data_IF_583765255523
#
_entry.id   IF_583765255523
#
_cell.length_a   1.000
_cell.length_b   1.000
_cell.length_c   1.000
_cell.angle_alpha   90.00
_cell.angle_beta   90.00
_cell.angle_gamma   90.00
#
_symmetry.space_group_name_H-M   'P 1'
#
loop_
_entity.id
_entity.type
_entity.pdbx_description
1 polymer ?
#
# COMPACT_ATOMS: atom_id res chain seq x y z
N UNK A 1 24.83 -3.03 19.44
CA UNK A 1 22.69 -2.96 20.48
C UNK A 1 22.30 -4.23 19.90
N UNK A 2 21.42 -4.76 21.05
CA UNK A 2 21.33 -6.48 20.49
C UNK A 2 19.61 -6.35 19.58
N UNK A 3 19.56 -7.22 18.60
CA UNK A 3 18.19 -7.16 17.56
C UNK A 3 17.32 -8.52 18.67
N UNK A 4 16.42 -7.65 19.62
CA UNK A 4 15.71 -8.79 20.55
C UNK A 4 14.78 -9.13 19.32
N UNK A 5 15.20 -10.82 18.81
CA UNK A 5 14.23 -11.66 18.03
C UNK A 5 13.78 -12.48 18.80
N UNK A 6 12.75 -12.18 19.11
CA UNK A 6 11.64 -13.22 20.22
C UNK A 6 10.59 -14.36 19.79
N UNK A 7 10.99 -14.61 18.16
CA UNK A 7 10.51 -15.92 17.81
C UNK A 7 11.34 -16.45 16.63
N UNK A 8 11.47 -17.73 15.79
CA UNK A 8 11.91 -17.96 14.44
C UNK A 8 11.62 -17.07 13.55
N UNK A 9 12.60 -16.10 13.05
CA UNK A 9 12.34 -15.56 12.33
C UNK A 9 11.57 -16.25 11.33
N UNK A 10 10.53 -15.32 10.55
CA UNK A 10 10.27 -16.10 9.15
C UNK A 10 11.36 -15.76 8.00
N UNK A 11 11.24 -17.11 7.75
CA UNK A 11 12.83 -17.38 6.68
C UNK A 11 13.06 -16.67 6.16
N UNK A 12 11.71 -15.74 4.66
CA UNK A 12 12.16 -14.00 4.08
C UNK A 12 12.06 -12.94 4.94
N UNK A 13 11.84 -13.15 5.85
CA UNK A 13 12.62 -11.82 6.51
C UNK A 13 14.01 -11.43 6.57
N UNK A 14 14.74 -12.17 6.34
CA UNK A 14 16.36 -12.16 6.06
C UNK A 14 16.26 -12.29 4.78
N UNK A 15 15.77 -11.75 4.24
CA UNK A 15 16.03 -10.89 3.03
C UNK A 15 15.79 -9.85 2.36
N UNK A 16 15.44 -9.04 3.78
CA UNK A 16 14.84 -8.10 4.19
C UNK A 16 15.54 -7.38 4.88
N UNK A 17 16.59 -8.35 5.55
CA UNK A 17 17.17 -7.51 7.06
C UNK A 17 18.36 -6.08 6.12
N UNK A 18 18.44 -5.93 4.88
CA UNK A 18 19.48 -5.07 4.31
C UNK A 18 18.37 -3.45 4.18
N UNK A 19 17.42 -3.72 4.28
CA UNK A 19 16.25 -2.43 4.40
C UNK A 19 15.47 -2.10 5.70
N UNK A 20 15.89 -3.30 6.42
CA UNK A 20 14.82 -2.75 7.86
C UNK A 20 15.58 -2.77 8.48
N UNK A 21 15.43 -1.56 9.99
CA UNK A 21 15.89 -1.35 11.45
C UNK A 21 16.06 -2.20 12.08
N UNK A 22 14.49 -3.02 12.30
CA UNK A 22 13.94 -4.12 13.20
C UNK A 22 12.42 -4.20 12.57
N UNK A 23 12.05 -5.44 13.15
CA UNK A 23 10.52 -5.85 13.08
C UNK A 23 10.18 -6.71 14.18
N UNK A 24 9.13 -6.63 14.19
CA UNK A 24 7.89 -7.63 15.44
C UNK A 24 7.36 -8.67 14.79
N UNK A 25 6.99 -9.62 15.54
CA UNK A 25 5.70 -10.69 14.75
C UNK A 25 4.80 -10.10 16.04
N UNK A 26 3.50 -9.40 15.59
CA UNK A 26 2.39 -9.17 16.44
C UNK A 26 0.79 -9.85 15.73
N UNK A 27 0.81 -11.24 16.63
CA UNK A 27 0.01 -12.15 15.92
C UNK A 27 0.64 -13.16 14.19
N UNK A 28 -0.62 -13.27 13.48
CA UNK A 28 0.44 -13.46 12.13
C UNK A 28 1.13 -12.11 11.14
N UNK A 29 0.94 -10.92 11.56
CA UNK A 29 1.48 -10.07 11.20
C UNK A 29 3.32 -9.51 11.73
N UNK A 30 3.70 -9.44 10.36
CA UNK A 30 4.91 -8.81 10.83
C UNK A 30 4.98 -7.47 10.82
N UNK A 31 5.35 -6.48 11.51
CA UNK A 31 5.30 -5.45 11.61
C UNK A 31 6.89 -4.94 11.81
N UNK A 32 7.43 -4.02 10.49
CA UNK A 32 9.01 -3.93 9.93
C UNK A 32 8.91 -2.55 10.06
N UNK A 33 10.03 -1.72 10.77
CA UNK A 33 10.36 -0.40 10.46
C UNK A 33 11.42 -0.58 9.56
N UNK A 34 11.57 0.27 8.33
CA UNK A 34 12.25 0.56 7.39
C UNK A 34 13.84 1.24 8.10
N UNK A 35 14.85 1.43 7.14
CA UNK A 35 15.89 1.90 7.27
C UNK A 35 15.25 3.58 7.03
N UNK A 36 16.05 4.40 8.15
CA UNK A 36 15.37 5.96 7.69
C UNK A 36 15.49 6.93 6.43
N UNK A 37 16.15 6.12 5.48
CA UNK A 37 16.17 6.42 3.90
C UNK A 37 15.20 6.35 3.13
N UNK A 38 13.71 5.27 3.84
CA UNK A 38 12.93 4.77 3.16
C UNK A 38 11.67 5.93 3.00
N UNK A 39 10.74 6.05 2.23
CA UNK A 39 10.30 6.91 1.85
C UNK A 39 8.49 7.09 2.61
N UNK A 40 8.76 5.40 3.60
CA UNK A 40 7.31 5.22 4.39
C UNK A 40 8.00 4.82 5.79
N UNK A 41 6.68 4.85 6.64
CA UNK A 41 7.11 4.51 8.11
C UNK A 41 7.49 3.11 8.68
N UNK A 42 6.36 2.36 7.97
CA UNK A 42 6.02 1.10 8.57
C UNK A 42 5.74 -0.25 7.34
N UNK A 43 6.15 -1.03 6.95
CA UNK A 43 5.88 -2.24 6.76
C UNK A 43 5.33 -2.55 7.32
N UNK A 44 3.45 -3.28 7.22
CA UNK A 44 2.91 -4.68 7.86
C UNK A 44 3.11 -5.90 6.55
N UNK A 45 3.31 -7.04 7.00
CA UNK A 45 3.75 -8.16 5.95
C UNK A 45 2.28 -9.03 6.92
N UNK A 46 1.11 -9.75 5.99
CA UNK A 46 -0.04 -10.70 6.72
C UNK A 46 0.03 -11.21 5.50
N UNK A 47 0.13 -12.58 6.23
CA UNK A 47 0.01 -14.04 5.31
C UNK A 47 -2.08 -13.91 4.70
N UNK A 48 -2.46 -13.41 3.46
CA UNK A 48 -4.02 -13.57 3.42
C UNK A 48 -4.12 -14.80 2.47
N UNK A 49 -4.53 -15.81 3.24
CA UNK A 49 -5.08 -17.32 3.08
C UNK A 49 -3.87 -18.23 2.77
N UNK A 50 -4.64 -19.73 2.13
CA UNK A 50 -3.82 -20.26 1.38
C UNK A 50 -4.41 -20.78 0.53
N UNK A 51 -4.19 -20.67 -0.77
CA UNK A 51 -4.99 -20.85 -2.07
C UNK A 51 -5.53 -22.61 -1.80
N UNK A 52 -6.08 -22.62 -2.69
CA UNK A 52 -6.52 -24.43 -2.69
C UNK A 52 -5.51 -25.25 -2.75
N UNK A 53 -4.55 -24.51 -3.47
CA UNK A 53 -3.68 -25.63 -4.03
C UNK A 53 -2.90 -25.79 -2.79
N UNK A 54 -2.49 -24.93 -1.23
CA UNK A 54 -1.60 -24.78 -0.16
C UNK A 54 -0.72 -23.77 -0.27
N UNK A 55 -1.01 -22.71 -1.33
CA UNK A 55 0.76 -21.88 -1.27
C UNK A 55 0.04 -20.30 -0.94
N UNK A 56 0.82 -19.83 0.21
CA UNK A 56 0.59 -18.84 0.60
C UNK A 56 0.16 -17.27 -0.17
N UNK A 57 -0.67 -16.49 -0.15
CA UNK A 57 -0.86 -15.04 -1.02
C UNK A 57 -0.05 -14.18 0.76
N UNK A 58 0.76 -13.58 0.35
CA UNK A 58 1.49 -12.30 1.20
C UNK A 58 1.05 -11.16 0.87
N UNK A 59 0.48 -9.77 1.81
CA UNK A 59 0.25 -9.01 1.60
C UNK A 59 1.34 -8.13 1.90
N UNK A 60 1.95 -6.99 1.32
CA UNK A 60 2.74 -6.15 2.03
C UNK A 60 1.89 -5.06 1.68
N UNK A 61 1.82 -4.23 3.03
CA UNK A 61 1.38 -2.78 3.02
C UNK A 61 2.59 -1.69 3.51
N UNK A 62 2.93 -1.10 2.45
CA UNK A 62 3.46 0.13 3.23
C UNK A 62 2.88 1.15 3.53
N UNK A 63 2.78 1.76 4.78
CA UNK A 63 2.34 2.66 5.31
C UNK A 63 3.05 4.20 5.34
N UNK A 64 2.13 5.40 4.80
CA UNK A 64 3.15 6.55 4.43
C UNK A 64 2.27 7.62 5.12
N UNK A 65 2.30 7.73 6.11
CA UNK A 65 1.61 9.03 7.22
C UNK A 65 1.77 10.62 6.49
N UNK A 66 1.18 11.16 6.23
CA UNK A 66 1.14 12.50 5.82
C UNK A 66 0.49 13.58 7.12
N UNK A 67 -0.20 12.96 7.79
CA UNK A 67 -0.72 14.10 8.81
C UNK A 67 -1.10 12.63 10.30
N UNK A 68 -0.39 13.04 11.23
CA UNK A 68 -0.74 12.28 12.19
C UNK A 68 -1.41 12.30 12.99
N UNK A 69 -2.55 11.24 13.99
CA UNK A 69 -3.81 12.05 14.88
C UNK A 69 -3.69 13.47 15.37
N UNK A 70 -2.29 13.11 16.33
CA UNK A 70 -2.28 14.64 17.12
C UNK A 70 -1.96 15.75 16.47
N UNK A 71 -1.79 15.80 14.78
CA UNK A 71 -1.82 17.17 14.05
C UNK A 71 -2.80 16.99 13.43
N UNK A 72 -4.28 16.51 13.48
CA UNK A 72 -5.37 16.66 12.67
C UNK A 72 -5.93 17.47 12.55
N UNK A 73 -6.30 18.55 11.89
CA UNK A 73 -7.11 19.76 12.12
C UNK A 73 -8.40 20.07 11.47
N UNK A 74 -9.45 20.28 11.22
CA UNK A 74 -10.56 20.64 10.60
C UNK A 74 -10.07 21.09 8.76
N UNK A 75 -9.01 21.78 9.05
CA UNK A 75 -8.96 22.29 7.54
C UNK A 75 -8.26 21.06 6.40
N UNK A 76 -7.85 19.80 7.63
CA UNK A 76 -7.40 19.21 6.82
C UNK A 76 -8.37 18.00 6.24
N UNK A 77 -9.29 17.83 6.32
CA UNK A 77 -10.45 17.20 5.93
C UNK A 77 -10.74 17.38 4.56
N UNK A 78 -10.61 18.49 4.09
CA UNK A 78 -10.74 18.74 2.62
C UNK A 78 -9.28 18.07 1.96
N UNK A 79 -8.56 18.09 2.42
CA UNK A 79 -7.40 17.82 1.57
C UNK A 79 -7.81 16.04 1.73
N UNK A 80 -7.74 15.16 2.87
CA UNK A 80 -8.58 14.01 3.00
C UNK A 80 -9.21 13.59 1.83
N UNK A 81 -10.22 14.28 2.02
CA UNK A 81 -11.38 14.41 0.26
C UNK A 81 -10.76 14.60 -0.98
N UNK A 82 -9.70 15.57 -1.23
CA UNK A 82 -8.88 15.69 -2.01
C UNK A 82 -8.16 14.68 -2.65
N UNK A 83 -7.59 14.06 -1.73
CA UNK A 83 -6.19 12.99 -1.94
C UNK A 83 -7.62 11.92 -2.32
N UNK A 84 -8.26 11.11 -1.52
CA UNK A 84 -9.26 10.10 -1.42
C UNK A 84 -9.91 9.85 -2.95
N UNK A 85 -10.13 10.88 -3.77
CA UNK A 85 -10.49 10.82 -5.57
C UNK A 85 -8.96 10.25 -6.48
N UNK A 86 -7.49 10.02 -5.66
CA UNK A 86 -6.63 9.61 -6.44
C UNK A 86 -6.08 8.52 -6.07
N UNK A 87 -7.13 7.58 -5.61
CA UNK A 87 -6.63 6.64 -5.18
C UNK A 87 -6.73 5.30 -6.66
N UNK A 88 -5.70 4.05 -6.84
CA UNK A 88 -5.58 3.88 -7.58
C UNK A 88 -5.22 2.33 -7.27
N UNK A 89 -5.12 1.65 -8.58
CA UNK A 89 -4.75 -0.20 -9.05
C UNK A 89 -4.19 -0.40 -10.01
N UNK A 90 -3.16 -1.21 -9.96
CA UNK A 90 -2.12 -1.86 -11.01
C UNK A 90 -3.82 -2.31 -12.00
N UNK A 91 -3.74 -2.56 -13.00
CA UNK A 91 -4.21 -3.28 -14.55
C UNK A 91 -3.18 -3.98 -15.63
N UNK A 92 -3.58 -4.77 -15.61
CA UNK A 92 -2.70 -5.47 -16.67
C UNK A 92 -3.38 -5.33 -18.30
N UNK A 93 -2.68 -5.21 -19.39
CA UNK A 93 -3.56 -4.55 -20.41
C UNK A 93 -2.78 -5.36 -21.10
N UNK A 94 -3.52 -5.69 -22.60
CA UNK A 94 -3.12 -6.86 -23.46
C UNK A 94 -3.04 -8.36 -23.27
N UNK A 95 -3.27 -9.08 -24.30
CA UNK A 95 -3.09 -10.65 -24.34
C UNK A 95 -1.63 -11.67 -24.21
N UNK A 96 -0.39 -10.93 -24.69
CA UNK A 96 0.31 -11.48 -25.41
C UNK A 96 1.95 -11.16 -24.52
N UNK A 97 1.43 -9.49 -24.24
CA UNK A 97 2.85 -8.38 -23.55
C UNK A 97 1.59 -8.11 -22.46
N UNK A 98 1.48 -8.29 -21.62
CA UNK A 98 1.06 -7.97 -20.19
C UNK A 98 1.90 -6.71 -19.64
N UNK A 99 1.39 -5.21 -20.06
CA UNK A 99 1.89 -4.23 -19.62
C UNK A 99 1.60 -3.42 -18.55
N UNK A 100 2.10 -3.18 -17.42
CA UNK A 100 1.01 -2.79 -15.79
C UNK A 100 1.25 -1.59 -16.74
N UNK A 101 -0.09 -1.29 -15.82
CA UNK A 101 -0.98 0.21 -16.13
C UNK A 101 -1.62 0.85 -14.49
N UNK A 102 -1.64 1.98 -14.38
CA UNK A 102 -2.35 2.36 -13.26
C UNK A 102 -3.18 2.79 -13.54
N UNK A 103 -4.65 2.72 -12.61
CA UNK A 103 -5.68 3.10 -13.36
C UNK A 103 -6.55 3.57 -12.06
N UNK A 104 -7.93 4.12 -11.96
CA UNK A 104 -8.54 4.74 -11.02
C UNK A 104 -8.94 3.12 -10.04
N UNK A 105 -9.00 3.29 -9.02
CA UNK A 105 -9.21 2.30 -7.70
C UNK A 105 -11.00 2.00 -8.13
N UNK A 106 -11.52 0.54 -8.06
CA UNK A 106 -12.43 -0.04 -8.64
C UNK A 106 -13.61 0.16 -7.74
N UNK A 107 -12.77 0.41 -5.70
CA UNK A 107 -13.28 0.35 -5.11
C UNK A 107 -14.02 1.75 -4.96
N UNK A 108 -13.35 3.44 -4.83
CA UNK A 108 -13.02 4.26 -5.02
C UNK A 108 -14.28 4.37 -6.26
N UNK A 109 -14.84 3.76 -7.28
CA UNK A 109 -15.80 3.83 -8.27
C UNK A 109 -16.84 3.48 -7.71
N UNK A 110 -17.28 2.34 -6.88
CA UNK A 110 -18.25 1.60 -6.11
C UNK A 110 -18.58 2.68 -5.41
N UNK A 111 -17.72 3.92 -4.47
CA UNK A 111 -17.76 4.60 -3.24
C UNK A 111 -18.38 5.98 -3.70
N UNK A 112 -18.32 6.45 -5.23
CA UNK A 112 -18.81 7.76 -5.89
C UNK A 112 -20.46 7.42 -5.94
N UNK A 113 -20.52 6.20 -6.10
CA UNK A 113 -22.19 5.98 -5.79
C UNK A 113 -23.00 6.34 -4.87
N UNK A 114 -22.46 6.24 -3.74
CA UNK A 114 -22.43 6.56 -1.90
C UNK A 114 -22.18 8.14 -1.66
N UNK A 115 -21.21 8.60 -2.25
CA UNK A 115 -20.64 9.65 -1.55
C UNK A 115 -20.17 10.48 -3.37
N UNK A 116 -20.97 11.66 -3.95
CA UNK A 116 -21.09 12.22 -4.98
C UNK A 116 -20.24 13.36 -5.04
N UNK A 117 -19.35 13.62 -3.52
CA UNK A 117 -17.73 14.42 -4.00
C UNK A 117 -16.75 13.76 -4.36
N UNK A 118 -16.87 12.27 -4.70
CA UNK A 118 -15.30 11.82 -4.85
C UNK A 118 -15.88 11.90 -6.33
N UNK A 119 -14.90 12.32 -7.00
CA UNK A 119 -14.51 11.95 -8.40
C UNK A 119 -13.21 11.40 -8.85
N UNK A 120 -13.02 11.16 -9.85
CA UNK A 120 -12.13 10.84 -10.35
C UNK A 120 -10.39 11.78 -10.55
N UNK A 121 -9.69 11.31 -10.04
CA UNK A 121 -8.66 12.30 -10.14
C UNK A 121 -6.98 11.52 -10.24
N UNK A 122 -6.50 12.05 -11.58
CA UNK A 122 -5.60 11.21 -12.15
C UNK A 122 -4.25 11.70 -11.74
N UNK A 123 -4.21 12.73 -10.95
CA UNK A 123 -2.81 12.95 -10.61
C UNK A 123 -1.99 11.85 -10.12
N UNK A 124 -2.06 10.82 -9.02
CA UNK A 124 -1.02 9.94 -8.79
C UNK A 124 -1.07 8.56 -9.93
N UNK A 125 -2.19 8.42 -10.50
CA UNK A 125 -2.09 7.48 -11.72
C UNK A 125 -0.85 8.03 -13.26
N UNK A 126 -1.17 9.20 -13.83
CA UNK A 126 -0.41 9.82 -14.42
C UNK A 126 1.31 9.61 -13.66
N UNK A 127 1.19 10.37 -12.51
CA UNK A 127 2.70 9.89 -12.05
C UNK A 127 3.33 8.60 -12.07
N UNK A 128 2.35 7.85 -11.31
CA UNK A 128 2.51 6.46 -11.48
C UNK A 128 3.60 5.47 -12.83
N UNK A 129 2.10 6.15 -13.76
CA UNK A 129 2.21 5.28 -15.14
C UNK A 129 3.43 6.42 -16.14
N UNK A 130 3.94 7.32 -16.14
CA UNK A 130 4.99 8.12 -16.29
C UNK A 130 6.56 7.37 -15.53
N UNK A 131 6.37 6.97 -14.81
CA UNK A 131 7.49 6.20 -13.61
C UNK A 131 7.90 5.05 -14.41
N UNK A 132 8.74 4.92 -15.37
CA UNK A 132 9.74 3.85 -15.89
C UNK A 132 10.26 2.79 -15.19
N UNK A 133 10.80 3.15 -13.90
CA UNK A 133 11.49 2.68 -12.87
C UNK A 133 10.30 1.54 -12.13
N UNK A 134 8.82 2.18 -11.87
CA UNK A 134 7.96 2.27 -10.99
C UNK A 134 7.45 0.76 -12.00
N UNK A 135 6.68 0.91 -13.04
CA UNK A 135 6.15 -0.08 -14.23
C UNK A 135 7.44 -1.29 -14.17
N UNK A 136 8.88 -0.93 -14.60
CA UNK A 136 9.28 -2.31 -14.83
C UNK A 136 9.53 -3.28 -13.57
N UNK A 137 9.54 -2.29 -12.47
CA UNK A 137 9.77 -2.85 -10.89
C UNK A 137 8.02 -4.16 -10.66
N UNK A 138 7.07 -3.24 -10.96
CA UNK A 138 5.76 -3.76 -10.88
C UNK A 138 5.90 -5.09 -12.06
N UNK A 139 6.56 -4.81 -13.45
CA UNK A 139 6.54 -5.31 -14.26
C UNK A 139 7.50 -6.99 -13.74
N UNK A 140 8.30 -6.94 -12.70
CA UNK A 140 9.33 -7.89 -12.26
C UNK A 140 8.58 -8.56 -11.22
N UNK A 141 8.11 -7.72 -10.40
CA UNK A 141 7.37 -8.58 -9.02
C UNK A 141 6.07 -9.47 -9.92
N UNK A 142 5.54 -8.67 -10.76
CA UNK A 142 3.88 -9.11 -11.03
C UNK A 142 2.99 -9.38 -9.79
N UNK A 143 2.97 -8.25 -8.93
CA UNK A 143 1.94 -8.87 -8.40
C UNK A 143 0.61 -9.24 -8.74
N UNK A 144 -0.06 -10.07 -7.64
CA UNK A 144 -1.38 -10.73 -7.98
C UNK A 144 -2.56 -9.35 -7.79
N UNK A 145 -2.33 -8.36 -6.98
CA UNK A 145 -3.15 -6.89 -6.74
C UNK A 145 -1.94 -6.14 -6.19
N UNK A 146 -2.10 -4.89 -7.17
CA UNK A 146 -1.22 -3.63 -6.19
C UNK A 146 -2.27 -2.46 -6.12
N UNK A 147 -2.50 -1.67 -5.07
CA UNK A 147 -3.14 -0.64 -5.07
C UNK A 147 -2.28 0.73 -4.19
N UNK A 148 -3.05 1.34 -4.29
CA UNK A 148 -3.23 2.63 -3.51
C UNK A 148 -3.85 3.25 -2.73
N UNK A 149 -4.16 3.27 -1.91
CA UNK A 149 -5.34 3.91 -0.85
C UNK A 149 -4.99 4.68 0.37
N UNK A 150 -6.13 5.46 0.70
CA UNK A 150 -5.94 6.09 1.51
C UNK A 150 -6.32 5.34 2.90
N UNK A 151 -5.95 5.35 3.84
CA UNK A 151 -6.41 4.74 5.12
C UNK A 151 -7.34 5.32 5.54
N UNK A 152 -8.52 4.37 5.79
CA UNK A 152 -9.93 4.53 6.35
C UNK A 152 -10.31 3.78 7.53
N UNK A 153 -9.65 2.93 8.25
CA UNK A 153 -10.17 1.35 8.31
C UNK A 153 -9.52 1.27 9.61
N UNK A 154 -9.90 1.38 11.11
CA UNK A 154 -9.24 1.07 12.55
C UNK A 154 -9.85 -0.70 12.61
N UNK A 155 -11.26 -0.88 12.08
CA UNK A 155 -12.13 -2.49 12.75
C UNK A 155 -12.53 -3.10 11.03
N UNK A 156 -12.42 -4.67 12.43
CA UNK A 156 -13.18 -5.40 11.22
C UNK A 156 -14.20 -5.76 10.77
N UNK A 157 -14.24 -5.51 9.86
CA UNK A 157 -15.94 -5.05 8.80
C UNK A 157 -16.61 -6.32 8.29
N UNK A 158 -17.70 -6.52 8.84
CA UNK A 158 -18.08 -7.96 8.70
C UNK A 158 -19.08 -8.08 7.17
N UNK A 159 -19.85 -6.92 6.86
CA UNK A 159 -20.51 -6.82 5.85
C UNK A 159 -20.16 -5.58 5.16
N UNK A 160 -20.34 -5.56 3.80
CA UNK A 160 -20.58 -4.18 2.97
C UNK A 160 -21.03 -2.76 3.32
N UNK A 161 -22.13 -3.13 4.07
CA UNK A 161 -22.89 -2.32 4.61
C UNK A 161 -22.05 -1.19 5.69
N UNK A 162 -21.81 -2.30 6.24
CA UNK A 162 -20.99 -1.45 7.75
C UNK A 162 -19.96 -0.90 7.16
N UNK A 163 -18.90 -1.30 5.97
CA UNK A 163 -17.84 -0.98 5.16
C UNK A 163 -18.40 0.31 4.68
N UNK A 164 -18.79 0.16 4.02
CA UNK A 164 -19.76 1.95 3.53
C UNK A 164 -19.66 2.76 4.40
N UNK A 165 -20.26 2.35 5.79
CA UNK A 165 -20.80 3.56 6.34
C UNK A 165 -19.18 3.80 7.74
N UNK A 166 -18.68 2.87 7.53
CA UNK A 166 -17.12 3.49 8.40
C UNK A 166 -16.38 3.99 7.44
N UNK A 167 -16.28 3.71 5.60
CA UNK A 167 -15.42 4.64 4.74
C UNK A 167 -16.83 5.70 4.92
N UNK A 168 -17.37 5.80 5.17
CA UNK A 168 -18.60 7.45 4.72
C UNK A 168 -18.24 8.25 5.91
N UNK A 169 -18.10 7.40 7.10
CA UNK A 169 -17.53 8.63 8.30
C UNK A 169 -16.33 8.77 8.56
N UNK A 170 -15.39 8.05 8.45
CA UNK A 170 -14.17 8.48 8.19
C UNK A 170 -13.85 9.61 6.90
N UNK A 171 -14.25 9.40 6.37
CA UNK A 171 -14.21 10.42 4.66
C UNK A 171 -14.85 12.10 5.25
N UNK A 172 -16.04 11.58 6.34
CA UNK A 172 -16.40 13.14 7.08
C UNK A 172 -15.64 13.81 7.94
N UNK A 173 -15.32 12.63 8.88
CA UNK A 173 -13.93 13.18 9.95
C UNK A 173 -12.81 11.86 10.10
N UNK A 174 -12.22 12.36 9.40
CA UNK A 174 -10.95 11.85 9.25
C UNK A 174 -9.74 11.83 10.53
N UNK A 175 -9.56 11.01 11.09
CA UNK A 175 -8.57 11.20 12.29
C UNK A 175 -7.04 11.55 12.05
N UNK A 176 -6.80 11.26 10.83
CA UNK A 176 -5.32 11.30 10.57
C UNK A 176 -5.31 11.06 8.96
N UNK A 177 -3.91 11.31 7.87
CA UNK A 177 -4.06 11.59 6.77
C UNK A 177 -3.09 10.57 6.38
N UNK A 178 -2.85 8.63 5.60
CA UNK A 178 -2.05 8.13 5.49
C UNK A 178 -2.47 7.16 4.64
N UNK A 179 -1.41 7.26 3.48
CA UNK A 179 -1.48 6.12 2.40
C UNK A 179 -1.31 4.88 3.22
N UNK A 180 -1.50 4.13 2.65
CA UNK A 180 -1.17 2.60 2.38
C UNK A 180 -1.57 1.94 0.97
N UNK A 181 0.06 1.49 0.40
CA UNK A 181 0.35 0.65 -0.84
C UNK A 181 0.37 -0.42 -0.64
N UNK A 182 -0.38 -1.40 -0.89
CA UNK A 182 -0.90 -2.74 -0.80
C UNK A 182 -0.16 -3.39 -1.81
N UNK A 183 0.75 -4.15 -1.64
CA UNK A 183 1.15 -5.44 -2.28
C UNK A 183 0.52 -6.98 -2.47
N UNK A 184 -0.03 -7.65 -2.63
CA UNK A 184 -0.65 -9.04 -2.88
C UNK A 184 0.78 -9.78 -3.86
N UNK A 185 1.16 -10.94 -2.98
CA UNK A 185 2.09 -11.84 -3.76
C UNK A 185 2.04 -13.13 -3.70
N UNK A 186 1.61 -14.11 -4.59
CA UNK A 186 1.60 -15.71 -3.96
C UNK A 186 3.35 -15.98 -4.31
N UNK A 187 3.89 -16.84 -3.46
CA UNK A 187 5.02 -17.15 -3.49
C UNK A 187 5.13 -18.75 -3.71
N UNK A 188 5.13 -19.12 -4.94
CA UNK A 188 5.36 -20.58 -5.28
C UNK A 188 6.33 -21.35 -4.59
N UNK A 189 5.68 -22.34 -4.08
CA UNK A 189 6.92 -23.46 -3.53
C UNK A 189 8.03 -23.93 -4.23
N UNK A 190 7.64 -23.92 -5.67
CA UNK A 190 8.77 -23.85 -6.28
C UNK A 190 10.10 -23.19 -6.86
N UNK A 191 9.92 -21.57 -6.22
CA UNK A 191 10.73 -20.66 -6.36
C UNK A 191 11.91 -21.04 -5.53
N UNK A 192 12.61 -20.98 -6.11
CA UNK A 192 14.37 -21.36 -5.47
C UNK A 192 14.36 -20.20 -5.07
N UNK A 193 15.73 -20.41 -3.94
CA UNK A 193 15.57 -19.24 -2.70
C UNK A 193 16.51 -17.83 -3.48
N UNK A 194 17.12 -17.49 -4.71
CA UNK A 194 17.75 -16.61 -5.44
C UNK A 194 16.48 -15.83 -5.79
N UNK A 195 15.06 -16.31 -6.74
CA UNK A 195 14.30 -15.78 -7.46
C UNK A 195 13.56 -15.38 -6.28
N UNK A 196 12.98 -15.85 -5.31
CA UNK A 196 12.31 -15.28 -4.17
C UNK A 196 12.88 -14.26 -3.47
N UNK A 197 14.33 -14.22 -3.04
CA UNK A 197 14.77 -13.25 -2.86
C UNK A 197 14.82 -11.72 -3.75
N UNK A 198 15.06 -12.04 -4.59
CA UNK A 198 15.08 -10.66 -5.81
C UNK A 198 13.60 -10.26 -5.90
N UNK A 199 12.74 -11.38 -5.71
CA UNK A 199 11.16 -10.65 -6.16
C UNK A 199 10.73 -9.48 -4.46
N UNK A 200 11.45 -10.31 -3.22
CA UNK A 200 11.43 -9.26 -2.58
C UNK A 200 11.72 -7.99 -2.22
N UNK A 201 13.31 -7.89 -2.47
CA UNK A 201 13.78 -6.94 -3.14
C UNK A 201 13.11 -6.01 -3.76
N UNK A 202 12.56 -6.47 -5.03
CA UNK A 202 12.00 -5.56 -6.21
C UNK A 202 10.34 -4.79 -5.18
N UNK A 203 10.02 -6.21 -4.40
CA UNK A 203 8.98 -5.25 -3.79
C UNK A 203 9.14 -4.04 -2.83
N UNK A 204 10.06 -4.38 -1.89
CA UNK A 204 10.53 -3.16 -1.09
C UNK A 204 10.72 -2.20 -2.39
N UNK A 205 11.35 -2.56 -3.42
CA UNK A 205 12.07 -0.81 -4.04
C UNK A 205 10.58 -0.61 -4.60
N UNK A 206 9.52 -1.08 -5.08
CA UNK A 206 8.60 -1.02 -6.16
C UNK A 206 7.58 -0.02 -4.66
N UNK A 207 7.15 -0.96 -3.35
CA UNK A 207 6.78 0.32 -2.50
C UNK A 207 7.18 1.46 -2.10
N UNK A 208 8.37 1.37 -1.71
CA UNK A 208 9.36 2.93 -1.70
C UNK A 208 9.55 4.10 -2.66
N UNK A 209 9.36 3.58 -3.77
CA UNK A 209 9.67 4.31 -5.21
C UNK A 209 7.83 4.80 -5.17
N UNK A 210 6.70 4.42 -4.90
CA UNK A 210 5.37 4.95 -5.10
C UNK A 210 5.01 5.73 -3.60
N UNK A 211 5.69 5.21 -2.14
CA UNK A 211 5.58 6.33 -1.26
C UNK A 211 5.85 7.24 -1.23
N UNK A 212 7.38 7.74 -1.92
CA UNK A 212 7.67 9.04 -2.89
C UNK A 212 7.19 9.77 -3.63
N UNK A 213 6.28 8.88 -4.04
CA UNK A 213 5.49 9.94 -5.27
C UNK A 213 4.09 10.03 -4.76
N UNK A 214 3.36 9.04 -3.88
CA UNK A 214 2.29 9.86 -3.00
C UNK A 214 2.43 10.14 -1.96
N UNK A 215 3.38 10.60 -0.85
CA UNK A 215 4.45 11.57 -0.36
C UNK A 215 4.69 13.03 -1.07
N UNK A 216 5.08 13.14 -1.74
CA UNK A 216 5.38 14.09 -2.98
C UNK A 216 4.06 14.94 -3.30
N UNK A 217 3.04 14.26 -3.59
CA UNK A 217 1.80 15.03 -4.51
C UNK A 217 1.27 15.07 -3.12
N UNK A 218 0.72 14.42 -2.15
CA UNK A 218 0.19 14.96 -0.80
C UNK A 218 0.85 16.12 -0.31
N UNK A 219 1.92 16.34 0.16
CA UNK A 219 2.78 17.84 0.53
C UNK A 219 2.45 18.47 -0.39
N UNK A 220 2.29 18.50 -1.67
CA UNK A 220 2.63 19.64 -2.33
C UNK A 220 0.81 20.50 -2.67
N UNK A 221 -0.09 19.34 -1.96
CA UNK A 221 -1.30 19.78 -1.61
C UNK A 221 -1.73 20.02 -0.49
N UNK A 222 -1.09 19.62 0.07
CA UNK A 222 -1.25 20.13 1.94
C UNK A 222 -0.90 22.11 1.94
N UNK A 223 0.74 22.20 0.68
CA UNK A 223 0.95 23.69 0.40
C UNK A 223 0.34 24.29 -0.21
N UNK A 224 -0.48 23.92 -0.81
CA UNK A 224 -1.73 24.94 -1.74
C UNK A 224 -3.20 24.99 -1.38
N UNK A 225 -3.00 24.24 0.31
CA UNK A 225 -4.40 24.51 0.87
C UNK A 225 -4.24 25.24 2.46
N UNK A 226 -3.02 25.67 2.21
CA UNK A 226 -2.48 26.67 3.65
C UNK A 226 -2.50 28.19 3.08
#
# INVERSE_FOLDING_TARGET
MSKKFSAPTPFFMRFLDKHLKDWVLQGDAIIAHPMETADFRELTVIPRRISITGEKVWRFSFHVPIIEPENMKKEHRKLYQHLKNMECQLDWKGFLRRTPMFKTDTLLQALSKYIPSIRENSRITAALNSDTKILDSAKRVRPEELRVCLFSLLAPVQTEDEYLKTVRQFYNSPDRIAWAIMIEKNFSVIMGNKRYERTLDEIFILGNLMARITKDISHKNLASST
#
